data_IF_575899739126
#
_entry.id   IF_575899739126
#
_cell.length_a   1.000
_cell.length_b   1.000
_cell.length_c   1.000
_cell.angle_alpha   90.00
_cell.angle_beta   90.00
_cell.angle_gamma   90.00
#
_symmetry.space_group_name_H-M   'P 1'
#
loop_
_entity.id
_entity.type
_entity.pdbx_description
1 polymer ?
#
# COMPACT_ATOMS: atom_id res chain seq x y z
N UNK A 1 -5.91 8.35 24.78
CA UNK A 1 -5.35 9.91 24.71
C UNK A 1 -6.24 10.73 25.96
N UNK A 2 -5.60 11.38 26.94
CA UNK A 2 -6.72 12.30 27.88
C UNK A 2 -6.52 13.55 27.36
N UNK A 3 -7.62 14.33 27.58
CA UNK A 3 -7.55 15.64 27.10
C UNK A 3 -6.40 16.73 27.38
N UNK A 4 -5.78 16.27 28.12
CA UNK A 4 -4.45 17.32 28.64
C UNK A 4 -3.40 17.04 27.56
N UNK A 5 -3.21 15.62 27.18
CA UNK A 5 -2.33 14.95 26.11
C UNK A 5 -3.01 15.54 24.63
N UNK A 6 -4.43 15.76 24.47
CA UNK A 6 -4.86 16.29 23.40
C UNK A 6 -4.59 17.97 22.98
N UNK A 7 -4.87 18.32 24.45
CA UNK A 7 -4.34 20.26 24.37
C UNK A 7 -3.08 20.28 23.94
N UNK A 8 -2.21 19.69 24.79
CA UNK A 8 -0.61 19.16 24.27
C UNK A 8 -0.40 19.34 23.04
N UNK A 9 -0.52 17.93 22.05
CA UNK A 9 -0.92 17.96 20.96
C UNK A 9 -1.42 19.08 19.85
N UNK A 10 -2.56 19.54 20.17
CA UNK A 10 -3.27 20.41 19.63
C UNK A 10 -2.01 21.82 19.41
N UNK A 11 -1.27 22.10 20.64
CA UNK A 11 -0.83 23.10 20.84
C UNK A 11 0.36 23.04 19.88
N UNK A 12 0.97 22.38 19.92
CA UNK A 12 2.26 21.74 18.96
C UNK A 12 1.73 21.57 17.35
N UNK A 13 0.84 21.26 17.15
CA UNK A 13 -0.02 21.33 15.97
C UNK A 13 0.10 23.11 14.96
N UNK A 14 -0.75 23.46 16.13
CA UNK A 14 -0.78 24.89 15.62
C UNK A 14 0.94 25.88 15.41
N UNK A 15 1.67 25.39 16.97
CA UNK A 15 2.83 26.15 16.13
C UNK A 15 3.50 25.66 15.35
N UNK A 16 3.91 24.51 14.79
CA UNK A 16 4.36 24.11 13.46
C UNK A 16 3.80 24.64 12.17
N UNK A 17 2.58 24.25 12.24
CA UNK A 17 1.29 25.04 11.00
C UNK A 17 1.68 26.69 11.33
N UNK A 18 1.77 27.84 11.72
CA UNK A 18 2.06 28.83 11.68
C UNK A 18 3.40 29.25 11.93
N UNK A 19 4.10 28.45 11.95
CA UNK A 19 6.03 28.78 11.88
C UNK A 19 6.67 28.78 10.17
N UNK A 20 8.02 29.11 10.17
CA UNK A 20 8.49 29.04 8.91
C UNK A 20 9.65 27.69 8.50
N UNK A 21 9.47 27.69 7.43
CA UNK A 21 10.94 26.48 6.61
C UNK A 21 10.82 25.42 7.47
N UNK A 22 10.35 24.26 6.83
CA UNK A 22 10.53 22.90 7.75
C UNK A 22 9.10 22.27 8.35
N UNK A 23 8.11 23.27 8.12
CA UNK A 23 6.74 22.43 8.65
C UNK A 23 6.62 20.88 8.33
N UNK A 24 6.51 20.07 6.84
CA UNK A 24 6.24 19.28 6.75
C UNK A 24 6.68 18.15 7.17
N UNK A 25 8.22 17.97 7.54
CA UNK A 25 9.18 17.33 8.19
C UNK A 25 8.58 17.17 9.99
N UNK A 26 8.74 18.35 10.42
CA UNK A 26 8.24 18.67 11.92
C UNK A 26 6.73 18.11 11.95
N UNK A 27 5.98 18.35 11.33
CA UNK A 27 4.71 17.56 11.43
C UNK A 27 4.37 16.29 11.08
N UNK A 28 5.40 15.90 10.38
CA UNK A 28 5.48 13.80 10.07
C UNK A 28 6.07 13.35 11.60
N UNK A 29 7.58 13.90 11.77
CA UNK A 29 7.31 13.42 13.32
C UNK A 29 6.53 13.60 14.56
N UNK A 30 5.62 14.44 14.52
CA UNK A 30 4.91 14.77 15.34
C UNK A 30 3.34 13.60 15.13
N UNK A 31 3.21 13.36 14.14
CA UNK A 31 2.37 12.44 13.82
C UNK A 31 2.32 10.80 13.99
N UNK A 32 3.82 10.76 13.91
CA UNK A 32 4.32 9.65 14.50
C UNK A 32 4.64 9.50 16.27
N UNK A 33 4.56 10.60 16.74
CA UNK A 33 4.54 10.36 18.36
C UNK A 33 2.84 10.12 18.50
N UNK A 34 2.07 10.77 18.08
CA UNK A 34 0.64 10.57 18.33
C UNK A 34 -0.03 8.48 17.48
N UNK A 35 0.65 8.34 16.90
CA UNK A 35 0.40 6.64 15.90
C UNK A 35 0.81 5.57 16.14
N UNK A 36 0.67 5.74 17.96
CA UNK A 36 1.01 4.92 18.93
C UNK A 36 0.30 4.54 19.51
N UNK A 37 0.35 3.04 19.94
CA UNK A 37 -0.08 2.08 20.95
C UNK A 37 -1.57 2.34 20.47
N UNK A 38 -1.97 2.01 19.29
CA UNK A 38 -3.45 1.80 18.51
C UNK A 38 -4.07 0.49 18.91
N UNK A 39 -5.56 0.43 19.47
CA UNK A 39 -5.97 -0.71 19.56
C UNK A 39 -6.72 -0.91 18.10
N UNK A 40 -6.36 -2.51 17.89
CA UNK A 40 -6.61 -2.73 16.62
C UNK A 40 -8.07 -3.22 16.74
N UNK A 41 -8.87 -2.51 16.03
CA UNK A 41 -10.75 -2.73 15.98
C UNK A 41 -11.03 -3.56 14.95
N UNK A 42 -10.28 -3.66 13.92
CA UNK A 42 -10.73 -4.06 12.71
C UNK A 42 -10.11 -3.95 11.37
N UNK A 43 -9.92 -4.65 10.12
CA UNK A 43 -9.34 -4.22 8.74
C UNK A 43 -10.70 -4.23 7.91
N UNK A 44 -10.63 -3.57 7.18
CA UNK A 44 -10.93 -3.54 5.52
C UNK A 44 -10.36 -4.01 4.63
N UNK A 45 -10.94 -4.59 3.32
CA UNK A 45 -10.81 -5.31 2.38
C UNK A 45 -11.53 -4.54 1.24
N UNK A 46 -10.57 -3.69 0.21
CA UNK A 46 -11.44 -3.67 -1.11
C UNK A 46 -10.59 -4.40 -1.89
N UNK A 47 -12.03 -4.97 -3.05
CA UNK A 47 -11.22 -6.18 -3.99
C UNK A 47 -11.49 -4.79 -5.30
N UNK A 48 -10.56 -4.79 -5.67
CA UNK A 48 -10.00 -4.41 -7.37
C UNK A 48 -10.76 -5.64 -8.32
N UNK A 49 -11.96 -5.31 -9.07
CA UNK A 49 -12.67 -6.50 -9.88
C UNK A 49 -12.52 -5.98 -11.09
N UNK A 50 -11.97 -7.56 -11.43
CA UNK A 50 -11.04 -7.43 -13.11
C UNK A 50 -12.15 -7.85 -14.07
N UNK A 51 -12.26 -7.34 -15.17
CA UNK A 51 -13.07 -7.58 -16.40
C UNK A 51 -13.65 -8.94 -16.10
N UNK A 52 -14.81 -9.65 -16.54
CA UNK A 52 -15.21 -10.85 -16.90
C UNK A 52 -14.84 -11.27 -17.74
N UNK A 53 -14.30 -12.87 -17.01
CA UNK A 53 -13.26 -13.96 -17.88
C UNK A 53 -12.42 -13.54 -18.11
N UNK A 54 -11.47 -12.67 -17.57
CA UNK A 54 -9.77 -12.46 -17.08
C UNK A 54 -9.25 -13.75 -16.64
N UNK A 55 -9.53 -14.45 -15.85
CA UNK A 55 -8.81 -15.55 -14.75
C UNK A 55 -9.38 -16.69 -16.34
N UNK A 56 -10.05 -16.98 -16.66
CA UNK A 56 -10.24 -18.19 -17.33
C UNK A 56 -9.79 -17.96 -18.41
N UNK A 57 -9.57 -17.01 -19.83
CA UNK A 57 -8.85 -16.23 -20.63
C UNK A 57 -7.74 -16.57 -20.33
N UNK A 58 -6.82 -16.43 -18.84
CA UNK A 58 -5.05 -16.66 -18.77
C UNK A 58 -5.03 -17.74 -18.36
N UNK A 59 -5.76 -19.11 -17.93
CA UNK A 59 -5.72 -20.41 -17.82
C UNK A 59 -5.82 -20.91 -19.15
N UNK A 60 -6.53 -20.31 -20.46
CA UNK A 60 -6.81 -20.86 -21.54
C UNK A 60 -5.40 -20.58 -22.05
N UNK A 61 -4.69 -19.46 -22.19
CA UNK A 61 -3.82 -19.19 -23.12
C UNK A 61 -2.56 -19.56 -22.52
N UNK A 62 -2.58 -19.94 -20.96
CA UNK A 62 -1.52 -21.06 -20.67
C UNK A 62 -1.62 -22.48 -20.88
N UNK A 63 -3.21 -22.64 -21.41
CA UNK A 63 -3.08 -24.65 -21.39
C UNK A 63 -2.85 -24.72 -23.18
N UNK A 64 -2.98 -23.66 -23.85
CA UNK A 64 -2.74 -23.39 -25.16
C UNK A 64 -0.68 -23.13 -25.27
N UNK A 65 -0.55 -23.37 -23.97
CA UNK A 65 0.89 -23.20 -24.48
C UNK A 65 2.00 -22.02 -24.01
N UNK A 66 0.86 -20.61 -24.26
CA UNK A 66 1.35 -19.17 -24.48
C UNK A 66 2.08 -18.98 -22.87
N UNK A 67 3.12 -18.23 -23.44
CA UNK A 67 3.60 -17.65 -22.19
C UNK A 67 2.83 -16.16 -21.90
N UNK A 68 2.18 -15.47 -20.60
CA UNK A 68 1.38 -14.45 -20.20
C UNK A 68 2.32 -13.81 -19.76
N UNK A 69 2.39 -12.33 -19.95
CA UNK A 69 3.13 -11.11 -18.95
C UNK A 69 2.04 -10.46 -18.76
N UNK A 70 2.51 -9.68 -17.52
CA UNK A 70 1.65 -8.65 -17.03
C UNK A 70 2.91 -7.73 -16.62
N UNK A 71 2.81 -6.43 -17.33
CA UNK A 71 3.52 -5.11 -17.52
C UNK A 71 2.63 -3.59 -17.32
N UNK A 72 2.92 -3.47 -16.11
CA UNK A 72 1.82 -2.30 -15.36
C UNK A 72 3.18 -1.07 -14.50
N UNK A 73 2.75 -0.08 -14.82
CA UNK A 73 2.97 0.95 -14.23
C UNK A 73 2.64 1.42 -12.58
N UNK A 74 1.89 0.43 -11.79
CA UNK A 74 1.09 0.53 -10.65
C UNK A 74 2.33 0.04 -9.57
N UNK A 75 2.18 0.27 -8.11
CA UNK A 75 2.76 -0.02 -7.26
C UNK A 75 2.81 -1.63 -7.19
N UNK A 76 3.61 -2.18 -6.96
CA UNK A 76 4.02 -3.35 -6.73
C UNK A 76 3.41 -4.25 -5.84
N UNK A 77 3.07 -3.97 -5.15
CA UNK A 77 1.64 -4.59 -4.16
C UNK A 77 0.40 -4.46 -4.54
N UNK A 78 0.32 -3.90 -5.34
CA UNK A 78 -0.80 -3.89 -6.65
C UNK A 78 -0.97 -4.50 -7.56
N UNK A 79 -0.03 -4.63 -8.28
CA UNK A 79 0.44 -6.03 -9.39
C UNK A 79 0.53 -7.05 -8.86
N UNK A 80 1.16 -7.54 -7.56
CA UNK A 80 0.64 -8.62 -6.74
C UNK A 80 -0.62 -9.49 -6.76
N UNK A 81 -1.29 -8.22 -6.52
CA UNK A 81 -2.85 -8.60 -5.82
C UNK A 81 -3.21 -8.97 -7.21
N UNK A 82 -3.46 -7.98 -8.27
CA UNK A 82 -4.03 -8.17 -9.46
C UNK A 82 -3.79 -9.19 -10.69
N UNK A 83 -2.37 -9.80 -9.71
CA UNK A 83 -1.76 -10.94 -10.92
C UNK A 83 -2.03 -12.19 -9.96
N UNK A 84 -2.53 -12.31 -8.56
CA UNK A 84 -3.35 -13.11 -8.00
C UNK A 84 -4.63 -13.45 -8.32
N UNK A 85 -5.43 -12.54 -8.08
CA UNK A 85 -7.19 -12.07 -8.65
C UNK A 85 -7.14 -12.73 -9.98
N UNK A 86 -6.02 -12.30 -11.57
CA UNK A 86 -5.88 -12.70 -12.73
C UNK A 86 -5.57 -14.29 -12.64
N UNK A 87 -5.89 -14.71 -11.95
CA UNK A 87 -4.94 -16.20 -11.96
C UNK A 87 -3.86 -16.50 -12.11
N UNK A 88 -3.03 -15.02 -12.54
CA UNK A 88 -1.24 -15.10 -13.43
C UNK A 88 0.01 -15.80 -12.78
N UNK A 89 -0.46 -15.14 -11.13
CA UNK A 89 0.05 -16.29 -10.26
C UNK A 89 -0.58 -16.38 -9.06
N UNK A 90 -0.36 -17.62 -8.85
CA UNK A 90 -1.08 -18.53 -8.01
C UNK A 90 -0.37 -19.03 -6.22
N UNK A 91 -1.25 -19.14 -5.20
CA UNK A 91 -0.17 -19.39 -3.55
C UNK A 91 1.21 -20.95 -4.06
N UNK A 92 0.72 -21.19 -4.59
CA UNK A 92 1.55 -22.51 -4.93
C UNK A 92 2.96 -21.76 -5.85
N UNK A 93 2.80 -20.61 -6.71
CA UNK A 93 4.49 -19.88 -6.84
C UNK A 93 4.89 -19.48 -6.23
N UNK A 94 6.68 -19.43 -6.55
CA UNK A 94 7.74 -19.02 -5.70
C UNK A 94 7.43 -17.28 -6.27
N UNK A 95 7.35 -16.37 -5.56
CA UNK A 95 7.60 -14.84 -6.01
C UNK A 95 8.49 -14.64 -5.91
N UNK A 96 9.62 -14.02 -7.18
CA UNK A 96 10.91 -13.58 -7.31
C UNK A 96 10.74 -11.79 -7.30
N UNK A 97 10.88 -11.12 -5.97
CA UNK A 97 11.64 -9.60 -6.60
C UNK A 97 12.98 -9.57 -6.32
N UNK A 98 12.72 -8.32 -7.93
CA UNK A 98 14.05 -7.97 -7.68
C UNK A 98 14.10 -6.68 -8.01
N UNK A 99 14.45 -5.61 -6.84
CA UNK A 99 14.49 -4.37 -5.97
C UNK A 99 15.61 -3.62 -6.68
N UNK A 100 15.74 -2.64 -7.29
CA UNK A 100 16.95 -1.86 -6.90
C UNK A 100 16.47 -0.73 -5.99
N UNK A 101 17.23 -0.11 -5.14
CA UNK A 101 17.02 1.24 -4.79
C UNK A 101 17.92 2.32 -5.59
N UNK A 102 17.50 3.35 -6.02
CA UNK A 102 18.27 4.20 -6.70
C UNK A 102 18.95 4.82 -5.04
N UNK A 103 19.96 4.74 -5.41
CA UNK A 103 20.61 5.86 -4.37
C UNK A 103 20.14 7.40 -4.69
N UNK A 104 19.30 8.28 -4.15
CA UNK A 104 19.22 9.36 -4.26
C UNK A 104 19.83 10.06 -3.03
#
# INVERSE_FOLDING_TARGET
MTEDELHEWLKEVYEIETGDENSTEAMMIMMDKLERNFILLGATGIEDRLQNGVPETIDALREAGMHVWMLTGDKQETAVNIARSANLITPQHRVMYINSRSEV
#
